data_IF_003545970241
#
_entry.id   IF_003545970241
#
_cell.length_a   1.000
_cell.length_b   1.000
_cell.length_c   1.000
_cell.angle_alpha   90.00
_cell.angle_beta   90.00
_cell.angle_gamma   90.00
#
_symmetry.space_group_name_H-M   'P 1'
#
loop_
_entity.id
_entity.type
_entity.pdbx_description
1 polymer ?
#
# COMPACT_ATOMS: atom_id res chain seq x y z
N UNK A 1 -56.18 26.15 48.61
CA UNK A 1 -56.13 26.16 46.93
C UNK A 1 -54.85 26.36 46.69
N UNK A 2 -53.97 24.89 46.74
CA UNK A 2 -52.72 25.17 45.84
C UNK A 2 -52.85 24.27 44.38
N UNK A 3 -52.53 24.96 43.53
CA UNK A 3 -52.33 24.26 41.84
C UNK A 3 -51.17 24.17 41.80
N UNK A 4 -50.86 22.39 42.01
CA UNK A 4 -49.14 22.04 42.04
C UNK A 4 -49.08 21.88 40.37
N UNK A 5 -48.02 23.29 39.83
CA UNK A 5 -47.62 22.70 38.39
C UNK A 5 -46.90 21.93 38.62
N UNK A 6 -47.10 20.55 37.86
CA UNK A 6 -45.92 19.60 37.67
C UNK A 6 -45.29 20.14 36.27
N UNK A 7 -44.07 20.80 36.05
CA UNK A 7 -43.10 20.98 35.24
C UNK A 7 -43.03 19.22 34.75
N UNK A 8 -43.40 18.92 33.48
CA UNK A 8 -42.87 17.62 32.57
C UNK A 8 -41.46 18.10 32.04
N UNK A 9 -40.51 18.24 32.21
CA UNK A 9 -39.03 18.07 31.77
C UNK A 9 -38.95 16.92 30.80
N UNK A 10 -39.30 17.20 29.55
CA UNK A 10 -39.10 16.59 28.36
C UNK A 10 -37.63 16.69 28.12
N UNK A 11 -36.77 15.54 28.64
CA UNK A 11 -34.99 15.75 28.21
C UNK A 11 -35.41 14.69 26.65
N UNK A 12 -34.80 15.81 25.91
CA UNK A 12 -34.80 15.36 24.45
C UNK A 12 -33.26 14.94 24.23
N UNK A 13 -33.07 13.52 24.43
CA UNK A 13 -31.80 12.63 24.22
C UNK A 13 -31.02 13.08 22.70
N UNK A 14 -30.63 14.09 22.44
CA UNK A 14 -30.07 14.28 21.39
C UNK A 14 -29.14 12.75 20.91
N UNK A 15 -29.55 11.80 20.30
CA UNK A 15 -28.43 10.99 19.75
C UNK A 15 -27.57 11.48 18.84
N UNK A 16 -26.62 12.02 18.93
CA UNK A 16 -25.35 12.10 18.36
C UNK A 16 -24.79 10.93 17.26
N UNK A 17 -25.70 10.90 16.34
CA UNK A 17 -24.84 9.40 15.42
C UNK A 17 -23.92 9.72 14.97
N UNK A 18 -22.51 9.19 15.46
CA UNK A 18 -21.26 9.78 14.92
C UNK A 18 -21.26 8.42 13.55
N UNK A 19 -21.40 9.11 12.81
CA UNK A 19 -20.91 9.04 11.55
C UNK A 19 -19.00 8.36 11.29
N UNK A 20 -19.25 7.07 11.82
CA UNK A 20 -17.84 6.60 11.28
C UNK A 20 -17.30 6.65 9.66
N UNK A 21 -16.58 7.93 9.88
CA UNK A 21 -16.38 7.98 8.23
C UNK A 21 -15.31 6.59 7.73
N UNK A 22 -15.78 5.64 7.38
CA UNK A 22 -14.65 5.17 6.66
C UNK A 22 -13.76 5.80 6.24
N UNK A 23 -12.17 5.63 6.74
CA UNK A 23 -11.04 6.50 6.30
C UNK A 23 -10.99 5.87 5.23
N UNK A 24 -11.72 6.06 3.97
CA UNK A 24 -11.23 5.56 2.62
C UNK A 24 -9.78 5.97 1.89
N UNK A 25 -9.48 4.48 1.57
CA UNK A 25 -8.02 4.79 1.08
C UNK A 25 -7.81 6.84 -0.05
N UNK A 26 -6.74 7.10 0.43
CA UNK A 26 -6.41 8.80 0.02
C UNK A 26 -6.76 8.77 -1.58
N UNK A 27 -7.59 9.74 -2.37
CA UNK A 27 -7.60 10.04 -3.66
C UNK A 27 -6.05 9.84 -4.54
N UNK A 28 -6.17 8.98 -5.95
CA UNK A 28 -5.09 8.94 -6.42
C UNK A 28 -3.97 8.10 -5.79
N UNK A 29 -4.33 6.98 -4.69
CA UNK A 29 -3.41 6.26 -4.51
C UNK A 29 -2.16 5.16 -5.20
N UNK A 30 -1.23 5.22 -5.42
CA UNK A 30 -0.41 3.72 -5.89
C UNK A 30 -0.55 2.42 -5.20
N UNK A 31 0.04 1.35 -5.53
CA UNK A 31 -0.16 -0.03 -5.92
C UNK A 31 1.17 -0.41 -5.58
N UNK A 32 2.02 -0.80 -4.93
CA UNK A 32 3.26 -1.69 -4.66
C UNK A 32 3.20 -2.99 -4.79
N UNK A 33 3.46 -3.97 -5.76
CA UNK A 33 3.38 -5.22 -5.27
C UNK A 33 4.58 -5.88 -5.65
N UNK A 34 5.09 -6.93 -5.15
CA UNK A 34 6.26 -8.05 -5.48
C UNK A 34 6.23 -8.87 -5.72
N UNK A 35 4.90 -9.55 -6.67
CA UNK A 35 4.27 -10.51 -7.30
C UNK A 35 5.00 -10.08 -8.75
N UNK A 36 5.72 -11.33 -9.63
CA UNK A 36 6.04 -11.22 -10.85
C UNK A 36 4.69 -11.32 -11.57
N UNK A 37 4.52 -10.33 -12.68
CA UNK A 37 3.64 -10.39 -13.36
C UNK A 37 4.21 -11.08 -15.01
N UNK A 38 5.43 -10.78 -15.34
CA UNK A 38 5.45 -11.93 -16.26
C UNK A 38 6.34 -13.02 -16.00
N UNK A 39 5.18 -13.67 -15.54
CA UNK A 39 5.54 -15.51 -14.98
C UNK A 39 6.52 -16.06 -15.42
N UNK A 40 6.77 -15.96 -16.75
CA UNK A 40 7.83 -16.84 -17.73
C UNK A 40 9.23 -16.00 -17.82
N UNK A 41 9.25 -15.47 -17.39
CA UNK A 41 10.67 -14.29 -17.66
C UNK A 41 11.84 -14.78 -16.84
N UNK A 42 12.91 -15.52 -17.06
CA UNK A 42 14.19 -16.02 -16.81
C UNK A 42 14.51 -15.14 -15.96
N UNK A 43 15.56 -15.09 -14.78
CA UNK A 43 16.49 -14.46 -14.11
C UNK A 43 15.44 -13.50 -13.37
N UNK A 44 14.08 -13.58 -13.13
CA UNK A 44 13.94 -12.84 -12.52
C UNK A 44 12.45 -13.18 -11.05
N UNK A 45 12.74 -12.71 -9.99
CA UNK A 45 12.37 -13.44 -9.27
C UNK A 45 11.10 -12.60 -8.24
N UNK A 46 10.08 -13.22 -7.61
CA UNK A 46 9.18 -12.28 -6.55
C UNK A 46 9.65 -11.77 -5.81
N UNK A 47 9.41 -10.45 -5.10
CA UNK A 47 10.32 -9.46 -4.00
C UNK A 47 9.10 -9.37 -2.94
N UNK A 48 9.46 -9.14 -1.52
CA UNK A 48 8.50 -9.11 -0.54
C UNK A 48 8.90 -7.14 -0.78
N UNK A 49 7.73 -6.64 -0.44
CA UNK A 49 7.88 -5.38 -0.34
C UNK A 49 7.33 -5.10 1.57
N UNK A 50 8.83 -4.79 2.12
CA UNK A 50 9.13 -4.54 3.16
C UNK A 50 8.80 -3.46 3.52
N UNK A 51 9.15 -2.38 3.05
CA UNK A 51 8.75 -0.55 4.12
C UNK A 51 8.75 -0.01 2.38
N UNK A 52 7.82 1.22 3.35
CA UNK A 52 7.72 2.22 2.01
C UNK A 52 8.10 3.52 2.67
N UNK A 53 9.00 4.60 2.73
CA UNK A 53 9.64 5.32 3.43
C UNK A 53 10.00 4.71 4.15
N UNK A 54 9.31 5.55 5.99
CA UNK A 54 9.66 5.06 6.89
C UNK A 54 8.74 4.42 7.72
N UNK A 55 7.78 3.30 7.12
CA UNK A 55 6.71 2.57 7.36
C UNK A 55 6.98 1.16 6.59
N UNK A 56 7.06 0.40 7.95
CA UNK A 56 7.29 -1.80 7.78
C UNK A 56 5.92 -2.04 7.01
N UNK A 57 5.65 -2.58 5.88
CA UNK A 57 4.51 -3.08 5.94
C UNK A 57 4.86 -4.48 5.40
N UNK A 58 3.35 -5.72 5.52
CA UNK A 58 2.88 -6.57 5.45
C UNK A 58 2.25 -7.41 4.22
N UNK A 59 1.78 -5.93 3.61
CA UNK A 59 0.99 -5.93 2.99
C UNK A 59 0.68 -5.79 1.53
N UNK A 60 0.17 -7.07 0.52
CA UNK A 60 0.18 -7.27 -0.75
C UNK A 60 -0.67 -7.05 -1.64
N UNK A 61 -0.91 -6.22 -2.47
CA UNK A 61 -0.44 -5.48 -2.74
C UNK A 61 -0.10 -4.07 -1.92
N UNK A 62 0.64 -3.04 -1.49
CA UNK A 62 1.04 -1.97 -0.67
C UNK A 62 0.39 -0.97 -0.99
N UNK A 63 -0.30 -0.46 -0.58
CA UNK A 63 -0.83 1.44 -1.14
C UNK A 63 0.29 2.11 -0.63
N UNK A 64 0.13 3.23 -1.54
CA UNK A 64 1.28 4.07 -1.30
C UNK A 64 0.51 5.36 -1.72
N UNK A 65 0.79 6.56 -0.78
CA UNK A 65 0.57 7.85 -1.67
C UNK A 65 1.68 8.27 -2.98
N UNK A 66 0.90 8.73 -4.02
CA UNK A 66 1.31 9.56 -5.36
C UNK A 66 3.14 10.31 -4.65
N UNK A 67 3.61 10.28 -5.83
CA UNK A 67 5.34 10.95 -5.54
C UNK A 67 6.36 10.14 -5.64
N UNK A 68 7.56 10.92 -5.24
CA UNK A 68 8.40 10.01 -5.02
C UNK A 68 8.82 9.45 -3.85
N UNK A 69 9.17 7.97 -3.58
CA UNK A 69 8.84 6.70 -2.92
C UNK A 69 9.76 6.04 -2.17
N UNK A 70 10.50 6.03 -1.20
CA UNK A 70 11.74 4.85 -0.95
C UNK A 70 10.99 3.53 -0.54
N UNK A 71 11.15 2.81 -1.63
CA UNK A 71 10.68 1.28 -1.44
C UNK A 71 11.10 0.29 -1.31
N UNK A 72 11.64 -0.48 0.04
CA UNK A 72 12.40 -1.20 0.32
C UNK A 72 12.46 -2.55 0.22
N UNK A 73 12.59 -3.42 -0.80
CA UNK A 73 12.18 -4.76 -1.18
C UNK A 73 13.10 -5.69 -0.54
N UNK A 74 12.49 -7.18 -0.47
CA UNK A 74 13.59 -8.32 0.33
C UNK A 74 13.22 -9.11 -1.03
N UNK A 75 14.48 -9.63 -1.58
CA UNK A 75 14.88 -10.22 -2.74
C UNK A 75 14.36 -12.04 -2.42
N UNK A 76 14.71 -12.64 -3.08
CA UNK A 76 14.41 -14.27 -2.84
C UNK A 76 15.42 -14.74 -1.99
N UNK A 77 15.54 -16.01 -1.04
CA UNK A 77 16.18 -16.29 0.15
C UNK A 77 17.04 -16.97 -0.89
N UNK A 78 18.32 -16.85 -0.76
CA UNK A 78 19.53 -17.80 -1.20
C UNK A 78 19.83 -19.16 -0.51
N UNK A 79 20.43 -20.09 -1.01
CA UNK A 79 20.46 -21.27 -0.12
C UNK A 79 21.12 -21.53 1.11
N UNK A 80 21.72 -20.04 1.43
CA UNK A 80 22.26 -19.60 2.25
C UNK A 80 21.50 -18.94 3.64
N UNK A 81 20.80 -18.22 3.37
CA UNK A 81 20.38 -17.41 4.12
C UNK A 81 18.56 -17.47 3.74
N UNK A 82 17.71 -18.03 5.13
CA UNK A 82 16.31 -17.97 4.85
C UNK A 82 15.69 -16.46 4.16
N UNK A 83 16.25 -15.20 4.71
CA UNK A 83 15.64 -14.22 3.90
C UNK A 83 16.54 -13.50 3.35
N UNK A 84 15.99 -12.99 2.05
CA UNK A 84 17.04 -12.27 0.95
C UNK A 84 17.14 -11.41 1.46
N UNK A 85 18.45 -10.72 0.28
CA UNK A 85 18.81 -9.29 0.94
C UNK A 85 17.80 -8.53 0.38
N UNK A 86 18.05 -7.21 1.07
CA UNK A 86 17.17 -6.14 0.83
C UNK A 86 17.70 -4.89 0.39
N UNK A 87 17.01 -4.45 -0.28
CA UNK A 87 17.15 -3.10 -1.23
C UNK A 87 16.58 -2.11 -1.37
N UNK A 88 16.87 -1.01 -1.30
CA UNK A 88 15.90 0.58 -1.42
C UNK A 88 16.25 1.12 -2.34
N UNK A 89 14.62 1.64 -3.39
CA UNK A 89 14.94 1.93 -4.39
C UNK A 89 14.47 3.49 -4.16
N UNK A 90 14.21 4.39 -5.47
CA UNK A 90 13.37 5.19 -5.10
C UNK A 90 12.18 4.87 -6.35
N UNK A 91 11.26 5.22 -6.00
CA UNK A 91 10.03 5.28 -7.22
C UNK A 91 9.79 6.22 -6.85
N UNK A 92 9.23 7.07 -8.07
CA UNK A 92 8.28 8.07 -8.51
C UNK A 92 6.83 7.50 -8.87
N UNK A 93 5.95 7.17 -8.50
CA UNK A 93 4.38 6.95 -7.79
C UNK A 93 3.58 7.84 -8.33
N UNK A 94 3.28 7.52 -9.95
CA UNK A 94 2.31 7.81 -10.71
C UNK A 94 0.92 7.97 -9.66
N UNK A 95 -0.12 8.68 -10.05
CA UNK A 95 -1.80 8.51 -9.27
C UNK A 95 -2.11 7.28 -10.17
N UNK A 96 -3.06 6.23 -8.97
CA UNK A 96 -3.57 5.28 -9.63
C UNK A 96 -3.40 4.37 -10.39
N UNK A 97 -1.79 4.05 -10.18
CA UNK A 97 -1.25 3.49 -10.71
C UNK A 97 -0.49 1.78 -9.76
N UNK A 98 -0.62 0.87 -10.55
CA UNK A 98 -0.02 -0.24 -9.96
C UNK A 98 1.48 -0.32 -10.23
N UNK A 99 2.31 -0.75 -9.69
CA UNK A 99 3.76 -1.08 -10.20
C UNK A 99 4.10 -2.76 -9.55
N UNK A 100 4.70 -3.67 -10.27
CA UNK A 100 4.96 -4.60 -10.16
C UNK A 100 6.69 -5.00 -10.30
N UNK A 101 7.06 -4.90 -9.34
CA UNK A 101 8.59 -4.88 -8.81
C UNK A 101 9.25 -6.56 -8.92
N UNK A 102 10.37 -6.71 -9.30
CA UNK A 102 10.78 -8.10 -9.41
C UNK A 102 12.42 -7.90 -9.36
N UNK A 103 13.14 -8.14 -8.55
CA UNK A 103 14.45 -8.87 -8.18
C UNK A 103 15.01 -9.60 -9.62
N UNK A 104 15.80 -8.95 -10.58
CA UNK A 104 16.75 -9.23 -11.46
C UNK A 104 18.39 -9.77 -10.86
N UNK A 105 18.63 -10.79 -11.27
CA UNK A 105 19.92 -11.61 -11.02
C UNK A 105 20.52 -11.55 -12.62
N UNK A 106 21.48 -11.22 -12.39
CA UNK A 106 22.70 -11.53 -13.45
C UNK A 106 23.23 -13.22 -13.54
N UNK A 107 22.66 -13.62 -12.64
CA UNK A 107 23.05 -15.25 -11.97
C UNK A 107 22.29 -16.00 -11.09
N UNK A 108 21.21 -16.80 -11.57
CA UNK A 108 20.66 -17.21 -10.44
C UNK A 108 21.39 -17.52 -9.16
N UNK A 109 22.85 -18.03 -9.07
CA UNK A 109 23.64 -18.60 -8.19
C UNK A 109 23.94 -17.13 -6.97
N UNK A 110 23.72 -15.70 -8.02
CA UNK A 110 24.34 -14.52 -6.80
C UNK A 110 23.40 -14.56 -6.21
N UNK A 111 23.67 -13.83 -4.81
CA UNK A 111 23.21 -13.39 -3.77
C UNK A 111 22.54 -11.90 -4.49
N UNK A 112 23.31 -11.07 -5.48
CA UNK A 112 23.20 -9.68 -5.64
C UNK A 112 21.90 -9.93 -6.61
N UNK A 113 21.00 -8.70 -6.46
CA UNK A 113 19.74 -8.66 -7.31
C UNK A 113 19.50 -6.83 -7.82
N UNK A 114 19.36 -6.59 -8.90
CA UNK A 114 18.82 -5.35 -9.34
C UNK A 114 17.17 -5.28 -9.11
N UNK A 115 16.31 -4.01 -8.37
CA UNK A 115 14.97 -4.06 -8.51
C UNK A 115 14.75 -3.55 -9.95
N UNK A 116 13.22 -3.99 -10.37
CA UNK A 116 13.38 -3.86 -11.62
C UNK A 116 11.69 -3.89 -11.59
N UNK A 117 11.48 -2.90 -12.61
CA UNK A 117 9.39 -2.85 -12.80
C UNK A 117 9.35 -3.64 -13.75
N UNK A 118 8.69 -4.70 -13.40
CA UNK A 118 8.19 -6.12 -14.55
C UNK A 118 7.20 -5.42 -15.26
N UNK A 119 5.82 -4.87 -14.67
CA UNK A 119 4.86 -4.27 -15.15
C UNK A 119 4.59 -2.76 -14.66
N UNK A 120 3.51 -2.09 -15.20
CA UNK A 120 2.93 -1.10 -14.11
C UNK A 120 1.52 -1.46 -15.27
N UNK A 121 0.51 -0.69 -14.29
CA UNK A 121 -0.97 -0.75 -14.81
C UNK A 121 -1.85 0.21 -14.20
N UNK A 122 -2.97 0.87 -14.78
CA UNK A 122 -3.96 1.44 -14.20
C UNK A 122 -4.86 0.88 -13.10
N UNK A 123 -4.89 1.27 -11.75
CA UNK A 123 -5.84 0.59 -10.72
C UNK A 123 -7.03 0.90 -11.19
N UNK A 124 -8.15 -0.46 -11.53
CA UNK A 124 -9.51 -0.36 -11.72
C UNK A 124 -10.71 0.60 -10.58
N UNK A 125 -10.90 1.49 -11.12
CA UNK A 125 -11.87 2.28 -9.87
C UNK A 125 -10.91 3.53 -8.82
N UNK A 126 -9.94 3.81 -9.66
CA UNK A 126 -9.34 4.92 -8.70
C UNK A 126 -9.24 5.94 -9.30
N UNK A 127 -9.81 6.90 -8.55
CA UNK A 127 -10.10 8.20 -9.23
C UNK A 127 -8.84 9.63 -8.25
N UNK A 128 -8.65 10.54 -9.43
CA UNK A 128 -7.37 10.95 -9.27
C UNK A 128 -8.04 12.62 -8.64
N UNK A 129 -9.60 12.53 -8.83
CA UNK A 129 -10.43 13.72 -8.93
C UNK A 129 -9.89 14.14 -7.61
N UNK A 130 -9.48 15.45 -7.15
CA UNK A 130 -9.36 15.82 -5.75
C UNK A 130 -10.93 15.98 -5.30
N UNK A 131 -11.21 15.35 -4.60
CA UNK A 131 -12.88 15.40 -3.56
C UNK A 131 -12.12 17.10 -3.02
N UNK A 132 -13.09 17.62 -3.84
CA UNK A 132 -12.97 19.45 -3.11
C UNK A 132 -13.84 19.37 -1.80
#
# INVERSE_FOLDING_TARGET
MNALYVAKVTASILFAATLSACAGLPPGYGQVDGHKYHVATIDTYAVQIIRVDDRDTTDSPTFVDPGLRKVTVQGPPDGARRFGEQRTIDLNVVPCTRYYLVAQKANPLLTDFNVKIDHQEAIGGCSTAAVK
#
